data_IF_219283003401
#
_entry.id   IF_219283003401
#
_cell.length_a   1.000
_cell.length_b   1.000
_cell.length_c   1.000
_cell.angle_alpha   90.00
_cell.angle_beta   90.00
_cell.angle_gamma   90.00
#
_symmetry.space_group_name_H-M   'P 1'
#
loop_
_entity.id
_entity.type
_entity.pdbx_description
1 polymer ?
#
# COMPACT_ATOMS: atom_id res chain seq x y z
N UNK A 1 11.93 10.25 7.20
CA UNK A 1 10.52 10.64 7.39
C UNK A 1 9.81 9.42 8.30
N UNK A 2 8.64 10.36 9.24
CA UNK A 2 7.69 8.95 10.16
C UNK A 2 6.21 9.43 9.07
N UNK A 3 5.59 7.99 8.93
CA UNK A 3 4.23 8.14 8.94
C UNK A 3 2.99 8.16 9.55
N UNK A 4 2.14 9.29 9.29
CA UNK A 4 0.91 8.77 10.23
C UNK A 4 0.24 7.35 10.76
N UNK A 5 0.24 7.02 12.05
CA UNK A 5 -0.85 6.31 12.32
C UNK A 5 -1.69 6.19 12.44
N UNK A 6 -3.04 5.46 12.70
CA UNK A 6 -4.47 5.95 12.77
C UNK A 6 -4.49 4.63 13.33
N UNK A 7 -4.81 4.76 14.55
CA UNK A 7 -5.37 3.71 15.85
C UNK A 7 -3.90 2.70 16.04
N UNK A 8 -2.81 2.92 16.19
CA UNK A 8 -1.81 2.37 15.94
C UNK A 8 -1.18 1.62 14.54
N UNK A 9 -1.76 1.56 13.44
CA UNK A 9 -1.26 0.93 12.43
C UNK A 9 -0.88 2.37 11.56
N UNK A 10 0.09 2.04 10.33
CA UNK A 10 0.54 3.36 9.62
C UNK A 10 -0.16 3.43 8.53
N UNK A 11 -0.25 4.53 8.32
CA UNK A 11 -0.78 4.86 7.05
C UNK A 11 0.03 5.12 5.75
N UNK A 12 0.01 4.46 4.72
CA UNK A 12 0.75 3.82 4.35
C UNK A 12 0.28 4.95 2.58
N UNK A 13 0.97 5.90 2.55
CA UNK A 13 0.74 7.05 0.92
C UNK A 13 1.34 8.39 1.67
N UNK A 14 0.63 9.51 0.95
CA UNK A 14 0.98 11.07 1.42
C UNK A 14 0.59 11.53 2.91
N UNK A 15 0.06 10.71 3.74
CA UNK A 15 0.13 11.11 5.67
C UNK A 15 1.60 11.22 6.06
N UNK A 16 2.62 11.76 6.11
CA UNK A 16 4.09 12.00 6.46
C UNK A 16 4.23 13.33 7.48
N UNK A 17 5.39 12.88 8.14
CA UNK A 17 6.15 13.65 8.26
C UNK A 17 7.47 13.81 7.85
N UNK A 18 8.25 14.65 7.32
CA UNK A 18 9.23 14.73 6.83
C UNK A 18 10.30 15.51 7.69
N UNK A 19 11.73 15.27 7.76
CA UNK A 19 12.15 16.24 8.66
C UNK A 19 13.74 15.81 7.74
N UNK A 20 14.60 16.83 7.65
CA UNK A 20 16.11 16.65 7.13
C UNK A 20 16.66 17.71 8.21
N UNK A 21 17.91 17.45 8.42
CA UNK A 21 18.89 17.98 9.47
C UNK A 21 20.16 18.00 8.85
N UNK A 22 20.89 19.29 9.28
CA UNK A 22 22.11 19.16 8.64
C UNK A 22 22.78 19.91 10.19
N UNK A 23 24.02 19.98 9.45
CA UNK A 23 24.76 20.42 10.84
C UNK A 23 24.78 21.59 11.66
N UNK A 24 23.77 22.37 11.47
CA UNK A 24 23.32 23.42 11.89
C UNK A 24 21.82 22.95 12.71
N UNK A 25 21.17 22.03 12.72
CA UNK A 25 20.29 21.75 12.79
C UNK A 25 19.16 20.86 12.32
N UNK A 26 17.43 21.13 12.63
CA UNK A 26 16.77 20.78 11.81
C UNK A 26 16.66 22.08 10.66
N UNK A 27 16.93 20.89 8.81
CA UNK A 27 17.24 21.83 8.08
C UNK A 27 15.87 22.11 7.20
N UNK A 28 14.96 21.31 7.12
CA UNK A 28 13.57 21.33 6.44
C UNK A 28 12.85 20.17 7.03
N UNK A 29 11.28 20.83 7.47
CA UNK A 29 10.25 20.23 7.77
C UNK A 29 8.95 19.93 6.87
N UNK A 30 9.05 19.11 6.25
CA UNK A 30 7.40 18.43 5.64
C UNK A 30 6.45 18.14 6.11
N UNK A 31 5.33 18.93 6.31
CA UNK A 31 3.86 17.79 6.70
C UNK A 31 3.01 17.94 5.71
N UNK A 32 2.65 16.58 5.26
CA UNK A 32 1.40 16.13 4.85
C UNK A 32 0.76 15.48 5.50
N UNK A 33 -0.80 16.32 5.44
CA UNK A 33 -1.67 15.22 6.95
C UNK A 33 -3.16 15.74 6.44
N UNK A 34 -3.12 14.46 5.32
CA UNK A 34 -4.44 14.44 5.06
C UNK A 34 -5.75 14.26 6.16
N UNK A 35 -6.19 14.43 5.89
CA UNK A 35 -7.52 14.10 6.81
C UNK A 35 -8.81 13.19 6.27
N UNK A 36 -8.71 12.47 6.92
CA UNK A 36 -10.06 11.12 6.75
C UNK A 36 -10.81 10.74 7.66
N UNK A 37 -12.03 10.94 6.99
CA UNK A 37 -13.22 10.41 7.59
C UNK A 37 -13.47 9.36 8.02
N UNK A 38 -13.94 8.38 9.25
CA UNK A 38 -14.24 6.99 9.25
C UNK A 38 -15.76 7.36 8.58
N UNK A 39 -16.12 6.09 7.23
CA UNK A 39 -17.24 5.86 7.00
C UNK A 39 -17.46 4.25 6.41
N UNK A 40 -18.49 3.89 7.21
CA UNK A 40 -19.03 2.49 7.16
C UNK A 40 -18.68 2.12 5.10
N UNK A 41 -18.24 0.85 5.92
CA UNK A 41 -18.35 0.13 4.12
C UNK A 41 -18.37 -0.96 3.69
N UNK A 42 -19.16 -1.75 2.54
CA UNK A 42 -19.52 -2.79 2.40
C UNK A 42 -18.77 -3.19 1.08
N UNK A 43 -18.55 -4.69 1.06
CA UNK A 43 -17.98 -4.92 -0.54
C UNK A 43 -19.24 -5.50 -1.11
N UNK A 44 -19.43 -4.94 -2.60
CA UNK A 44 -20.07 -5.53 -3.57
C UNK A 44 -20.49 -6.97 -3.62
N UNK A 45 -19.14 -7.87 -3.49
CA UNK A 45 -18.98 -9.12 -3.51
C UNK A 45 -19.38 -9.74 -2.02
N UNK A 46 -19.77 -11.11 -2.17
CA UNK A 46 -19.69 -11.84 -1.80
C UNK A 46 -18.02 -12.74 -1.08
N UNK A 47 -18.28 -13.44 -0.04
CA UNK A 47 -16.74 -13.36 0.74
C UNK A 47 -16.40 -14.54 0.19
N UNK A 48 -16.77 -15.38 -0.47
CA UNK A 48 -15.81 -16.62 -1.15
C UNK A 48 -15.14 -16.97 -2.46
N UNK A 49 -16.35 -15.43 -2.89
CA UNK A 49 -15.64 -14.76 -4.66
C UNK A 49 -14.55 -13.85 -3.98
N UNK A 50 -15.00 -13.03 -3.11
CA UNK A 50 -13.92 -11.87 -2.85
C UNK A 50 -12.43 -12.78 -2.41
N UNK A 51 -12.28 -13.81 -1.63
CA UNK A 51 -11.13 -14.71 -1.07
C UNK A 51 -10.65 -15.33 -2.88
N UNK A 52 -11.51 -15.79 -3.74
CA UNK A 52 -10.75 -15.82 -5.05
C UNK A 52 -10.02 -15.00 -5.75
N UNK A 53 -11.09 -13.53 -5.60
CA UNK A 53 -10.33 -12.90 -6.12
C UNK A 53 -9.15 -12.22 -5.85
N UNK A 54 -9.00 -11.94 -4.57
CA UNK A 54 -7.69 -11.57 -4.00
C UNK A 54 -6.61 -12.54 -3.97
N UNK A 55 -6.77 -13.80 -3.80
CA UNK A 55 -5.72 -14.92 -4.37
C UNK A 55 -5.17 -14.41 -5.65
N UNK A 56 -6.48 -14.61 -6.92
CA UNK A 56 -5.70 -14.28 -8.36
C UNK A 56 -4.83 -13.52 -8.31
N UNK A 57 -5.38 -11.79 -7.63
CA UNK A 57 -4.74 -10.85 -8.25
C UNK A 57 -3.43 -10.91 -7.13
N UNK A 58 -3.06 -11.14 -6.11
CA UNK A 58 -2.11 -11.64 -5.70
C UNK A 58 -1.11 -12.52 -6.35
N UNK A 59 -1.68 -13.96 -6.56
CA UNK A 59 -0.66 -14.46 -7.51
C UNK A 59 -0.37 -13.86 -9.04
N UNK A 60 -0.90 -12.84 -10.23
CA UNK A 60 -0.75 -12.32 -10.88
C UNK A 60 0.07 -11.15 -10.71
N UNK A 61 0.02 -10.37 -9.21
CA UNK A 61 1.25 -9.30 -9.25
C UNK A 61 2.59 -10.02 -8.73
N UNK A 62 2.38 -11.14 -7.72
CA UNK A 62 3.78 -11.42 -7.67
C UNK A 62 4.16 -12.60 -8.68
N UNK A 63 3.53 -13.05 -9.56
CA UNK A 63 4.40 -13.44 -11.25
C UNK A 63 5.11 -12.22 -12.01
N UNK A 64 4.42 -11.05 -11.61
CA UNK A 64 4.92 -10.03 -12.65
C UNK A 64 5.91 -9.44 -12.07
N UNK A 65 6.39 -9.18 -10.90
CA UNK A 65 7.18 -8.77 -10.46
C UNK A 65 8.01 -10.02 -10.14
N UNK A 66 7.87 -11.21 -10.04
CA UNK A 66 9.24 -12.15 -10.27
C UNK A 66 9.77 -12.48 -11.68
N UNK A 67 8.72 -11.64 -12.94
CA UNK A 67 8.92 -11.68 -14.14
C UNK A 67 10.08 -10.68 -14.62
N UNK A 68 9.83 -8.95 -13.89
CA UNK A 68 10.66 -7.93 -14.24
C UNK A 68 12.08 -8.12 -13.07
N UNK A 69 11.84 -9.03 -12.44
CA UNK A 69 13.43 -9.12 -11.45
C UNK A 69 13.89 -10.16 -12.23
N UNK A 70 13.30 -10.62 -12.69
CA UNK A 70 14.16 -11.73 -13.86
C UNK A 70 14.84 -11.59 -14.78
N UNK A 71 14.02 -10.66 -15.68
CA UNK A 71 14.11 -9.69 -16.90
C UNK A 71 15.82 -8.79 -16.77
N UNK A 72 15.26 -7.72 -15.28
CA UNK A 72 16.17 -7.18 -15.04
C UNK A 72 17.60 -7.74 -14.56
N UNK A 73 17.43 -8.89 -14.11
CA UNK A 73 18.92 -9.52 -13.56
C UNK A 73 19.23 -9.04 -12.03
N UNK A 74 17.96 -8.98 -11.52
CA UNK A 74 17.87 -9.30 -9.86
C UNK A 74 16.97 -10.36 -9.59
N UNK A 75 18.05 -10.11 -7.97
CA UNK A 75 16.93 -10.92 -6.98
C UNK A 75 16.53 -10.48 -5.65
N UNK A 76 15.48 -10.75 -4.86
CA UNK A 76 14.93 -10.51 -4.11
C UNK A 76 14.15 -11.39 -3.14
N UNK A 77 14.32 -11.11 -1.92
CA UNK A 77 13.11 -11.80 -0.40
C UNK A 77 12.53 -10.59 0.05
N UNK A 78 11.63 -11.42 0.75
CA UNK A 78 10.73 -10.77 1.99
C UNK A 78 10.67 -10.89 3.13
N UNK A 79 11.05 -9.99 3.96
CA UNK A 79 11.72 -10.41 4.98
C UNK A 79 10.57 -10.03 6.36
N UNK A 80 10.00 -9.18 5.86
CA UNK A 80 8.70 -9.20 7.07
C UNK A 80 7.43 -8.85 6.27
N UNK A 81 5.93 -8.72 6.78
CA UNK A 81 5.03 -8.03 6.75
C UNK A 81 4.35 -7.42 7.43
N UNK A 82 3.77 -6.24 7.09
CA UNK A 82 3.10 -5.13 8.13
C UNK A 82 1.70 -4.94 7.48
N UNK A 83 0.70 -4.94 8.78
CA UNK A 83 -1.03 -4.55 8.81
C UNK A 83 -0.36 -2.55 8.55
N UNK A 84 -1.05 -2.45 7.55
CA UNK A 84 -0.44 -0.69 7.22
C UNK A 84 -2.70 -0.37 6.68
N UNK A 85 -2.78 1.10 6.43
CA UNK A 85 -3.51 1.36 5.71
C UNK A 85 -3.43 2.04 4.57
N UNK A 86 -4.26 1.72 3.27
CA UNK A 86 -3.69 2.12 1.98
C UNK A 86 -4.90 3.21 1.15
N UNK A 87 -4.52 4.10 1.20
CA UNK A 87 -5.17 5.14 0.01
C UNK A 87 -5.91 4.40 -1.44
N UNK A 88 -7.13 4.39 -1.33
CA UNK A 88 -7.60 4.03 -3.00
C UNK A 88 -8.29 5.31 -3.10
N UNK A 89 -8.72 5.74 -4.55
CA UNK A 89 -9.52 6.99 -4.78
C UNK A 89 -11.04 6.11 -5.76
N UNK A 90 -11.89 6.35 -5.26
CA UNK A 90 -12.93 5.65 -5.77
C UNK A 90 -13.33 6.78 -7.10
N UNK A 91 -14.23 5.81 -7.98
CA UNK A 91 -14.76 6.50 -9.15
C UNK A 91 -15.05 7.87 -9.13
N UNK A 92 -15.62 8.19 -8.41
CA UNK A 92 -16.19 9.74 -7.85
C UNK A 92 -15.01 10.80 -7.63
N UNK A 93 -13.55 9.94 -7.51
CA UNK A 93 -12.94 11.09 -6.53
C UNK A 93 -12.71 11.48 -5.29
N UNK A 94 -13.14 10.42 -4.55
CA UNK A 94 -12.86 10.22 -3.03
C UNK A 94 -11.83 9.60 -2.73
N UNK A 95 -11.17 10.03 -1.84
CA UNK A 95 -9.85 8.96 -1.65
C UNK A 95 -10.42 8.70 0.28
N UNK A 96 -10.30 6.90 0.33
CA UNK A 96 -10.77 6.63 1.31
C UNK A 96 -9.52 5.63 1.64
N UNK A 97 -9.42 5.47 2.50
CA UNK A 97 -7.91 4.46 3.74
C UNK A 97 -8.93 2.92 3.74
N UNK A 98 -8.53 1.66 3.56
CA UNK A 98 -8.85 0.64 3.58
C UNK A 98 -7.61 0.00 4.20
N UNK A 99 -8.01 -1.04 5.05
CA UNK A 99 -7.13 -2.62 5.84
C UNK A 99 -6.10 -2.84 4.35
N UNK A 100 -4.79 -2.91 4.40
CA UNK A 100 -4.26 -3.55 3.45
C UNK A 100 -2.56 -4.12 4.30
N UNK A 101 -1.75 -4.58 3.57
CA UNK A 101 -1.00 -5.71 3.98
C UNK A 101 0.51 -5.15 3.27
N UNK A 102 1.00 -4.46 3.77
CA UNK A 102 2.27 -4.08 3.28
C UNK A 102 3.23 -5.17 3.32
N UNK A 103 4.13 -5.65 2.00
CA UNK A 103 5.68 -6.50 2.47
C UNK A 103 6.78 -5.68 2.41
N UNK A 104 7.75 -5.88 3.36
CA UNK A 104 9.38 -5.28 3.20
C UNK A 104 10.03 -6.58 3.11
N UNK A 105 11.03 -5.66 2.47
CA UNK A 105 12.09 -6.97 1.78
C UNK A 105 13.09 -5.90 0.94
N UNK A 106 14.16 -6.84 0.35
CA UNK A 106 15.32 -6.32 -0.19
C UNK A 106 15.14 -6.62 -1.08
N UNK A 107 16.47 -6.08 -2.21
CA UNK A 107 16.72 -6.75 -3.47
C UNK A 107 17.92 -6.16 -3.89
N UNK A 108 18.85 -7.07 -5.29
CA UNK A 108 19.77 -6.95 -5.61
C UNK A 108 20.02 -6.84 -7.03
N UNK A 109 21.20 -6.68 -7.61
CA UNK A 109 21.71 -7.12 -8.86
C UNK A 109 22.23 -8.77 -8.67
N UNK A 110 22.33 -9.50 -9.68
CA UNK A 110 22.47 -10.81 -9.00
C UNK A 110 24.38 -10.73 -9.56
N UNK A 111 25.20 -9.80 -10.28
CA UNK A 111 26.54 -9.68 -10.16
C UNK A 111 26.89 -8.54 -9.16
N UNK A 112 25.84 -8.16 -8.14
CA UNK A 112 26.34 -7.12 -6.76
C UNK A 112 25.86 -7.45 -5.50
N UNK A 113 26.94 -6.97 -4.63
CA UNK A 113 26.43 -6.84 -3.03
C UNK A 113 25.78 -6.30 -2.58
N UNK A 114 25.13 -5.07 -3.71
CA UNK A 114 24.79 -4.28 -3.12
C UNK A 114 22.44 -4.69 -2.93
N UNK A 115 22.62 -4.13 -1.80
CA UNK A 115 21.41 -4.34 -1.48
C UNK A 115 20.21 -3.36 -1.19
N UNK A 116 19.10 -3.04 -1.84
CA UNK A 116 18.03 -2.31 -2.25
C UNK A 116 16.99 -2.39 -0.89
N UNK A 117 16.43 -1.95 -0.48
CA UNK A 117 14.88 -1.90 0.07
C UNK A 117 14.27 -2.00 -0.91
N UNK A 118 12.81 -2.99 -0.94
CA UNK A 118 11.85 -3.17 -1.34
C UNK A 118 10.81 -2.97 -0.63
N UNK A 119 9.28 -2.15 -1.09
CA UNK A 119 8.57 -2.58 -0.45
C UNK A 119 7.01 -2.77 -1.36
N UNK A 120 6.15 -4.13 -1.01
CA UNK A 120 5.60 -4.37 -1.87
C UNK A 120 4.02 -4.12 -1.44
N UNK A 121 2.61 -3.91 -1.46
CA UNK A 121 1.80 -3.89 -0.82
C UNK A 121 0.89 -4.82 -1.93
N UNK A 122 -0.09 -5.90 -0.93
CA UNK A 122 -1.33 -6.17 -1.70
C UNK A 122 -2.07 -5.42 -2.14
N UNK A 123 -2.63 -5.80 -3.69
CA UNK A 123 -4.22 -5.14 -4.02
C UNK A 123 -4.67 -5.37 -3.06
N UNK A 124 -5.43 -3.67 -3.15
CA UNK A 124 -6.34 -3.78 -2.45
C UNK A 124 -7.84 -4.13 -2.96
N UNK A 125 -9.04 -5.09 -2.17
CA UNK A 125 -10.46 -5.00 -2.77
C UNK A 125 -11.19 -3.87 -3.36
N UNK A 126 -10.52 -3.31 -4.38
CA UNK A 126 -11.35 -2.64 -5.31
C UNK A 126 -13.36 -2.47 -5.17
N UNK A 127 -13.72 -3.89 -4.33
CA UNK A 127 -14.81 -4.14 -4.92
C UNK A 127 -15.70 -3.31 -3.43
N UNK A 128 -14.55 -2.61 -2.30
CA UNK A 128 -15.33 -2.00 -1.41
C UNK A 128 -15.65 -0.58 -1.26
N UNK A 129 -16.90 -0.77 -1.34
CA UNK A 129 -17.66 0.93 -1.55
C UNK A 129 -18.01 1.22 0.26
N UNK A 130 -18.03 2.50 0.33
CA UNK A 130 -19.16 3.40 1.27
C UNK A 130 -20.84 3.01 1.26
N UNK A 131 -21.05 2.61 2.11
CA UNK A 131 -22.45 2.24 1.91
C UNK A 131 -23.71 3.17 1.75
N UNK A 132 -23.16 4.21 1.75
CA UNK A 132 -23.86 5.60 1.25
C UNK A 132 -23.79 5.94 0.14
N UNK A 133 -23.02 4.71 -0.22
CA UNK A 133 -22.80 5.50 -1.90
C UNK A 133 -23.47 3.37 -2.70
N UNK A 134 -24.47 3.04 -2.04
CA UNK A 134 -25.06 2.22 -2.98
C UNK A 134 -25.39 2.56 -4.63
N UNK A 135 -24.69 2.21 -5.35
CA UNK A 135 -24.65 2.17 -6.52
C UNK A 135 -26.33 1.41 -6.92
N UNK A 136 -27.06 2.37 -6.97
CA UNK A 136 -28.55 2.12 -7.61
C UNK A 136 -28.34 1.70 -9.29
N UNK A 137 -28.35 0.16 -9.46
CA UNK A 137 -28.28 -0.37 -10.38
C UNK A 137 -29.54 0.88 -11.16
N UNK A 138 -29.01 1.13 -12.38
CA UNK A 138 -29.65 1.46 -13.39
C UNK A 138 -30.41 0.33 -14.58
#
# INVERSE_FOLDING_TARGET
MMHRKLDGISVRGGSYVLMNYDSTGLSYMDIQWEKYSKVPVKSSLELSKRNKLHRQEFDNLVETVSQDFKKNGLRGHFENSSQTWSRIETENGKAMLVPSITFIGQYSPKDSDKILPMVFDIPIDASLLPINEVLVEK
#
